data_IF_387676621938
#
_entry.id   IF_387676621938
#
_cell.length_a   1.000
_cell.length_b   1.000
_cell.length_c   1.000
_cell.angle_alpha   90.00
_cell.angle_beta   90.00
_cell.angle_gamma   90.00
#
_symmetry.space_group_name_H-M   'P 1'
#
loop_
_entity.id
_entity.type
_entity.pdbx_description
1 polymer ?
#
# COMPACT_ATOMS: atom_id res chain seq x y z
N UNK A 1 -39.53 4.58 26.79
CA UNK A 1 -38.55 3.57 25.55
C UNK A 1 -38.79 4.12 24.73
N UNK A 2 -39.13 5.38 24.02
CA UNK A 2 -38.34 6.19 23.09
C UNK A 2 -37.44 6.43 22.76
N UNK A 3 -37.36 7.41 23.64
CA UNK A 3 -35.66 8.52 23.92
C UNK A 3 -34.65 7.63 23.81
N UNK A 4 -34.32 6.76 24.40
CA UNK A 4 -33.26 5.59 24.76
C UNK A 4 -32.46 4.92 23.49
N UNK A 5 -33.86 4.65 22.97
CA UNK A 5 -33.54 3.93 21.28
C UNK A 5 -33.10 4.96 20.27
N UNK A 6 -34.07 5.86 20.20
CA UNK A 6 -33.06 7.37 19.36
C UNK A 6 -31.96 7.21 19.59
N UNK A 7 -31.52 7.77 21.01
CA UNK A 7 -30.02 7.96 21.36
C UNK A 7 -29.31 7.23 20.71
N UNK A 8 -29.42 5.89 20.92
CA UNK A 8 -28.43 4.15 20.32
C UNK A 8 -28.55 4.40 19.10
N UNK A 9 -29.51 4.64 18.09
CA UNK A 9 -29.68 4.61 17.15
C UNK A 9 -28.94 5.58 16.30
N UNK A 10 -29.09 7.15 16.68
CA UNK A 10 -28.41 7.98 16.76
C UNK A 10 -26.45 7.89 16.58
N UNK A 11 -26.08 7.07 18.00
CA UNK A 11 -24.73 6.80 18.33
C UNK A 11 -24.39 5.93 17.08
N UNK A 12 -25.11 4.72 16.93
CA UNK A 12 -24.58 4.02 15.76
C UNK A 12 -24.26 4.37 14.35
N UNK A 13 -25.46 4.90 14.11
CA UNK A 13 -25.23 6.16 12.85
C UNK A 13 -23.89 6.44 12.52
N UNK A 14 -23.44 7.49 14.20
CA UNK A 14 -22.27 8.26 14.08
C UNK A 14 -21.06 7.94 13.77
N UNK A 15 -21.08 5.93 14.20
CA UNK A 15 -19.87 5.29 14.53
C UNK A 15 -19.79 4.74 13.26
N UNK A 16 -20.65 4.26 12.62
CA UNK A 16 -20.67 3.71 10.93
C UNK A 16 -20.43 4.80 10.06
N UNK A 17 -20.33 6.51 10.24
CA UNK A 17 -19.91 7.23 9.41
C UNK A 17 -18.28 7.53 10.15
N UNK A 18 -17.99 7.72 11.09
CA UNK A 18 -16.29 7.41 11.53
C UNK A 18 -15.81 6.47 11.03
N UNK A 19 -16.76 4.93 10.65
CA UNK A 19 -15.80 3.84 10.55
C UNK A 19 -15.80 4.50 8.79
N UNK A 20 -16.64 4.72 8.32
CA UNK A 20 -16.21 4.68 6.66
C UNK A 20 -15.35 6.29 6.29
N UNK A 21 -15.24 7.25 7.41
CA UNK A 21 -14.72 8.25 6.94
C UNK A 21 -13.05 8.38 7.72
N UNK A 22 -12.37 7.23 8.18
CA UNK A 22 -11.59 6.61 8.35
C UNK A 22 -10.57 5.74 7.28
N UNK A 23 -11.85 5.13 6.75
CA UNK A 23 -11.46 4.05 5.86
C UNK A 23 -10.93 5.20 4.37
N UNK A 24 -11.98 6.05 3.88
CA UNK A 24 -11.46 7.15 3.09
C UNK A 24 -10.73 7.39 3.24
N UNK A 25 -10.21 8.61 4.46
CA UNK A 25 -8.86 8.90 4.93
C UNK A 25 -7.76 8.07 4.47
N UNK A 26 -7.56 6.69 5.73
CA UNK A 26 -6.49 5.69 5.25
C UNK A 26 -6.64 5.29 3.47
N UNK A 27 -7.40 5.39 2.67
CA UNK A 27 -7.35 4.76 1.44
C UNK A 27 -6.28 5.74 0.37
N UNK A 28 -6.92 7.53 0.79
CA UNK A 28 -5.97 8.85 0.45
C UNK A 28 -4.46 9.05 0.94
N UNK A 29 -4.21 8.37 2.31
CA UNK A 29 -3.23 8.14 2.49
C UNK A 29 -2.02 7.50 2.00
N UNK A 30 -3.10 6.18 2.11
CA UNK A 30 -1.91 4.71 1.19
C UNK A 30 -1.85 5.40 -0.45
N UNK A 31 -3.00 5.82 -0.89
CA UNK A 31 -2.74 6.22 -2.94
C UNK A 31 -1.39 7.29 -2.72
N UNK A 32 -1.13 8.40 -1.53
CA UNK A 32 -0.34 9.33 -1.85
C UNK A 32 0.86 8.75 -1.58
N UNK A 33 1.34 7.99 -0.41
CA UNK A 33 2.47 6.89 -0.29
C UNK A 33 2.85 6.19 -1.57
N UNK A 34 2.17 5.30 -2.21
CA UNK A 34 2.25 4.61 -3.42
C UNK A 34 2.45 6.01 -4.95
N UNK A 35 1.50 7.11 -4.62
CA UNK A 35 2.49 7.80 -6.02
C UNK A 35 3.57 8.31 -5.69
N UNK A 36 4.59 8.83 -4.18
CA UNK A 36 5.78 9.35 -4.13
C UNK A 36 6.87 7.85 -4.31
N UNK A 37 6.09 6.49 -3.97
CA UNK A 37 7.21 5.60 -4.44
C UNK A 37 7.60 5.18 -5.83
N UNK A 38 6.36 5.68 -6.76
CA UNK A 38 6.23 6.05 -7.98
C UNK A 38 6.46 7.78 -8.72
N UNK A 39 6.99 8.01 -8.09
CA UNK A 39 7.25 9.37 -8.88
C UNK A 39 6.15 9.76 -9.72
N UNK A 40 5.05 9.71 -8.97
CA UNK A 40 3.25 10.22 -9.96
C UNK A 40 2.90 11.38 -8.63
N UNK A 41 1.90 11.73 -9.25
CA UNK A 41 1.03 12.52 -8.29
C UNK A 41 -0.50 12.13 -7.79
N UNK A 42 -0.99 12.66 -6.49
CA UNK A 42 -2.18 12.09 -6.48
C UNK A 42 -3.26 13.61 -6.94
N UNK A 43 -4.44 13.17 -7.08
CA UNK A 43 -5.25 14.14 -7.58
C UNK A 43 -6.44 13.84 -6.82
N UNK A 44 -6.68 14.47 -5.75
CA UNK A 44 -8.22 14.33 -5.05
C UNK A 44 -9.02 15.26 -5.77
N UNK A 45 -10.36 15.10 -5.65
CA UNK A 45 -11.64 15.38 -6.44
C UNK A 45 -12.47 15.36 -5.46
N UNK A 46 -12.97 16.38 -4.42
CA UNK A 46 -13.86 15.70 -3.20
C UNK A 46 -15.21 16.16 -3.91
N UNK A 47 -16.36 16.51 -2.86
CA UNK A 47 -17.75 15.48 -3.24
C UNK A 47 -18.22 17.24 -3.81
N UNK A 48 -17.87 18.19 -3.68
CA UNK A 48 -18.63 19.52 -4.00
C UNK A 48 -17.63 19.54 -5.59
N UNK A 49 -16.68 18.70 -6.02
CA UNK A 49 -16.07 18.63 -7.62
C UNK A 49 -14.91 19.42 -7.46
N UNK A 50 -13.90 20.04 -6.29
CA UNK A 50 -13.08 20.55 -6.44
C UNK A 50 -12.26 20.17 -6.30
N UNK A 51 -10.87 20.31 -7.22
CA UNK A 51 -9.68 19.53 -7.50
C UNK A 51 -8.30 19.78 -6.24
N UNK A 52 -7.93 18.97 -6.14
CA UNK A 52 -6.58 19.28 -4.97
C UNK A 52 -5.18 18.46 -5.88
N UNK A 53 -4.37 18.34 -5.92
CA UNK A 53 -3.00 18.14 -5.79
C UNK A 53 -2.75 17.88 -4.76
N UNK A 54 -2.20 16.40 -4.26
CA UNK A 54 -1.74 15.96 -3.11
C UNK A 54 -0.48 15.31 -3.44
N UNK A 55 0.71 16.73 -2.97
CA UNK A 55 2.09 16.62 -3.35
C UNK A 55 3.11 16.47 -1.79
N UNK A 56 2.37 16.86 -0.82
CA UNK A 56 2.96 16.54 0.70
C UNK A 56 1.97 16.30 1.46
N UNK A 57 2.56 15.88 2.63
CA UNK A 57 1.26 15.47 3.72
C UNK A 57 0.39 16.64 3.95
N UNK A 58 0.87 17.93 3.90
CA UNK A 58 0.43 19.24 4.21
C UNK A 58 -1.28 19.32 3.86
N UNK A 59 -0.87 18.82 2.08
CA UNK A 59 -2.14 19.12 1.08
C UNK A 59 -3.24 18.32 1.11
N UNK A 60 -2.95 17.06 2.45
CA UNK A 60 -3.75 16.29 2.79
C UNK A 60 -5.30 16.74 3.35
N UNK A 61 -5.17 18.08 4.35
CA UNK A 61 -6.11 18.41 4.66
C UNK A 61 -7.37 18.82 4.14
N UNK A 62 -6.99 18.76 2.48
CA UNK A 62 -8.80 19.13 1.88
C UNK A 62 -9.34 17.62 1.86
N UNK A 63 -8.98 16.64 1.94
CA UNK A 63 -9.07 15.07 2.33
C UNK A 63 -9.49 14.99 3.90
N UNK A 64 -8.79 15.69 4.80
CA UNK A 64 -9.18 15.59 6.14
C UNK A 64 -10.79 16.68 6.36
N UNK A 65 -10.15 17.83 5.84
CA UNK A 65 -11.82 18.55 5.70
C UNK A 65 -12.72 17.51 5.46
N UNK A 66 -13.02 16.83 3.88
CA UNK A 66 -14.04 16.24 3.67
C UNK A 66 -14.36 15.17 4.91
N UNK A 67 -13.47 14.63 5.57
CA UNK A 67 -13.50 13.51 6.56
C UNK A 67 -14.73 14.12 7.72
N UNK A 68 -14.62 15.32 7.87
CA UNK A 68 -14.81 16.04 8.98
C UNK A 68 -16.17 16.08 8.66
N UNK A 69 -16.29 16.50 6.98
CA UNK A 69 -18.19 17.57 6.68
C UNK A 69 -18.96 16.09 6.58
N UNK A 70 -18.31 14.50 6.32
CA UNK A 70 -19.15 13.52 6.28
C UNK A 70 -19.53 12.98 7.87
N UNK A 71 -18.24 12.92 8.90
CA UNK A 71 -18.96 12.56 10.38
C UNK A 71 -20.22 13.78 10.30
N UNK A 72 -19.85 14.65 10.42
CA UNK A 72 -20.97 15.78 10.85
C UNK A 72 -21.82 15.74 10.13
N UNK A 73 -22.49 14.68 8.79
CA UNK A 73 -23.34 14.90 8.29
C UNK A 73 -24.00 15.93 7.16
N UNK A 74 -22.71 16.40 6.73
CA UNK A 74 -22.62 17.44 5.68
C UNK A 74 -23.30 16.93 4.70
N UNK A 75 -22.16 15.90 4.02
CA UNK A 75 -22.34 14.93 2.61
C UNK A 75 -22.70 13.67 3.28
N UNK A 76 -23.27 12.77 2.10
CA UNK A 76 -23.72 11.36 2.62
C UNK A 76 -22.39 10.83 0.81
N UNK A 77 -21.46 11.45 0.78
CA UNK A 77 -20.81 10.82 -0.34
C UNK A 77 -19.55 11.63 -0.01
N UNK A 78 -18.53 10.78 -0.46
CA UNK A 78 -16.89 11.30 -0.67
C UNK A 78 -16.68 11.29 -1.61
N UNK A 79 -15.71 12.25 -2.04
CA UNK A 79 -14.83 12.47 -3.57
C UNK A 79 -14.25 11.24 -3.74
N UNK A 80 -13.32 11.65 -4.89
CA UNK A 80 -12.38 10.14 -4.92
C UNK A 80 -10.94 10.91 -5.84
N UNK A 81 -10.08 9.89 -6.12
CA UNK A 81 -8.86 9.87 -6.02
C UNK A 81 -8.61 9.31 -7.19
N UNK A 82 -7.29 10.04 -7.71
CA UNK A 82 -6.79 9.41 -9.73
C UNK A 82 -5.67 9.75 -9.02
N UNK A 83 -4.78 8.81 -9.62
CA UNK A 83 -3.32 8.95 -10.40
C UNK A 83 -2.91 9.53 -11.22
N UNK A 84 -1.61 10.96 -11.56
CA UNK A 84 -1.11 10.97 -12.77
C UNK A 84 0.21 10.40 -12.95
N UNK A 85 0.34 9.71 -13.70
CA UNK A 85 1.62 9.32 -13.93
C UNK A 85 2.83 10.49 -14.15
N UNK A 86 4.04 10.47 -13.84
CA UNK A 86 5.18 11.25 -14.09
C UNK A 86 5.83 10.38 -14.70
N UNK A 87 6.77 11.16 -15.16
CA UNK A 87 8.37 10.55 -16.85
C UNK A 87 8.41 9.66 -15.66
N UNK A 88 9.10 9.58 -14.42
CA UNK A 88 9.96 7.91 -14.19
C UNK A 88 8.50 7.03 -13.53
N UNK A 89 7.26 7.09 -13.64
CA UNK A 89 6.82 6.17 -13.02
C UNK A 89 6.26 4.86 -13.47
N UNK A 90 6.39 4.90 -14.84
CA UNK A 90 7.18 3.41 -15.85
C UNK A 90 8.14 2.60 -14.90
N UNK A 91 9.42 3.44 -14.80
CA UNK A 91 10.28 2.97 -15.08
C UNK A 91 10.42 2.28 -13.42
N UNK A 92 9.85 3.24 -12.37
CA UNK A 92 9.45 2.73 -10.78
C UNK A 92 8.59 1.43 -10.94
N UNK A 93 7.76 1.07 -11.49
CA UNK A 93 7.03 0.12 -11.78
C UNK A 93 7.73 -1.43 -12.31
N UNK A 94 8.45 -0.93 -13.25
CA UNK A 94 9.34 -1.65 -13.65
C UNK A 94 10.32 -2.39 -12.72
N UNK A 95 10.88 -1.35 -12.26
CA UNK A 95 12.13 -2.19 -10.94
C UNK A 95 11.19 -2.85 -9.78
N UNK A 96 10.01 -2.87 -9.64
CA UNK A 96 8.53 -3.08 -8.62
C UNK A 96 8.69 -4.80 -9.13
N UNK A 97 8.19 -5.12 -10.27
CA UNK A 97 8.13 -6.06 -11.09
C UNK A 97 9.29 -7.20 -11.28
N UNK A 98 10.42 -6.09 -11.33
CA UNK A 98 11.77 -7.15 -11.40
C UNK A 98 12.55 -7.77 -9.97
N UNK A 99 12.09 -6.54 -8.95
CA UNK A 99 12.38 -6.72 -7.43
C UNK A 99 11.90 -7.85 -6.86
N UNK A 100 10.43 -7.65 -7.33
CA UNK A 100 9.56 -9.11 -6.83
C UNK A 100 9.67 -10.40 -7.46
N UNK A 101 10.21 -10.12 -8.78
CA UNK A 101 10.60 -11.64 -9.24
C UNK A 101 11.39 -11.93 -8.94
N UNK A 102 12.96 -11.30 -8.53
CA UNK A 102 14.16 -11.74 -7.82
C UNK A 102 14.65 -11.76 -6.92
N UNK A 103 14.53 -11.23 -5.81
CA UNK A 103 14.19 -11.33 -4.53
C UNK A 103 13.63 -12.60 -4.10
N UNK A 104 14.50 -12.94 -3.25
CA UNK A 104 14.33 -14.14 -2.34
C UNK A 104 14.45 -13.88 -1.06
N UNK A 105 13.75 -14.66 -0.25
CA UNK A 105 14.53 -14.77 1.51
C UNK A 105 14.00 -16.34 1.70
N UNK A 106 15.46 -16.21 2.73
CA UNK A 106 15.53 -17.57 3.43
C UNK A 106 14.64 -17.84 4.04
N UNK A 107 14.39 -19.10 3.90
CA UNK A 107 12.88 -19.88 4.81
C UNK A 107 13.38 -21.17 5.78
N UNK A 108 13.68 -20.63 7.04
CA UNK A 108 14.16 -21.19 7.90
C UNK A 108 13.74 -22.87 8.46
N UNK A 109 12.56 -22.65 8.09
CA UNK A 109 11.83 -24.33 7.98
C UNK A 109 11.92 -25.33 6.77
N UNK A 110 12.14 -24.94 6.02
CA UNK A 110 11.73 -25.90 4.43
C UNK A 110 13.68 -25.64 4.45
N UNK A 111 14.43 -24.61 4.72
CA UNK A 111 15.97 -24.76 4.44
C UNK A 111 16.11 -24.39 3.15
N UNK A 112 15.06 -23.47 2.36
CA UNK A 112 15.27 -22.85 1.11
C UNK A 112 15.15 -21.48 0.82
N UNK A 113 15.20 -21.12 -0.38
CA UNK A 113 15.02 -19.93 -0.63
C UNK A 113 13.81 -19.44 -1.38
N UNK A 114 12.78 -18.71 -1.04
CA UNK A 114 11.37 -18.82 -1.37
C UNK A 114 11.29 -17.44 -2.18
N UNK A 115 10.16 -16.68 -2.69
CA UNK A 115 9.72 -15.73 -3.13
C UNK A 115 9.49 -14.51 -2.62
N UNK A 116 9.19 -13.43 -2.72
CA UNK A 116 8.91 -12.83 -1.37
C UNK A 116 6.90 -12.88 -0.92
N UNK A 117 6.56 -13.57 -2.09
CA UNK A 117 4.75 -13.87 -1.64
C UNK A 117 5.03 -14.81 -0.93
N UNK A 118 5.30 -16.07 -1.41
CA UNK A 118 5.20 -17.47 -0.45
C UNK A 118 5.76 -16.96 0.96
N UNK A 119 6.52 -16.19 1.16
CA UNK A 119 6.93 -16.05 2.46
C UNK A 119 6.30 -14.91 3.30
N UNK A 120 5.57 -13.65 2.96
CA UNK A 120 4.75 -13.10 3.49
C UNK A 120 3.69 -13.38 3.30
N UNK A 121 2.85 -14.64 2.45
CA UNK A 121 1.49 -15.12 2.57
C UNK A 121 0.38 -14.03 1.78
N UNK A 122 1.44 -13.80 0.77
CA UNK A 122 0.66 -12.64 -0.35
C UNK A 122 -0.09 -13.43 -1.50
N UNK A 123 -1.19 -12.62 -2.00
CA UNK A 123 -1.42 -13.19 -3.18
C UNK A 123 -0.10 -13.47 -4.30
N UNK A 124 0.03 -14.62 -4.88
CA UNK A 124 0.96 -14.55 -6.30
C UNK A 124 1.16 -13.62 -7.21
N UNK A 125 2.18 -12.78 -7.30
CA UNK A 125 2.43 -11.86 -7.77
C UNK A 125 2.88 -12.23 -9.81
N UNK A 126 1.94 -11.02 -10.45
CA UNK A 126 1.75 -10.68 -11.61
C UNK A 126 2.42 -9.28 -11.84
N UNK A 127 3.39 -9.17 -13.26
CA UNK A 127 3.76 -8.47 -13.86
C UNK A 127 2.38 -7.10 -13.42
N UNK A 128 2.44 -6.02 -13.23
CA UNK A 128 1.41 -5.02 -13.30
C UNK A 128 1.75 -4.23 -14.45
N UNK A 129 1.26 -3.40 -15.28
CA UNK A 129 1.47 -2.59 -16.42
C UNK A 129 1.17 -0.84 -16.13
N UNK A 130 0.89 -0.53 -14.92
CA UNK A 130 0.41 0.72 -14.75
C UNK A 130 0.47 0.90 -13.17
N UNK A 131 0.08 2.19 -13.01
CA UNK A 131 -0.13 2.44 -11.72
C UNK A 131 -1.46 2.09 -10.65
N UNK A 132 -2.44 1.96 -11.50
CA UNK A 132 -3.73 1.27 -11.13
C UNK A 132 -3.86 -0.06 -10.93
N UNK A 133 -3.25 -0.81 -11.54
CA UNK A 133 -2.93 -2.45 -12.16
C UNK A 133 -1.98 -2.42 -10.27
N UNK A 134 -0.93 -1.31 -10.51
CA UNK A 134 -0.42 -2.05 -8.97
C UNK A 134 -0.73 -1.35 -7.65
N UNK A 135 -1.76 -0.13 -7.48
CA UNK A 135 -2.99 -0.17 -6.67
C UNK A 135 -3.60 -1.36 -6.36
N UNK A 136 -3.98 -1.67 -7.02
CA UNK A 136 -5.26 -3.25 -7.27
C UNK A 136 -4.15 -3.94 -6.51
N UNK A 137 -3.12 -4.71 -6.80
CA UNK A 137 -2.39 -5.43 -6.79
C UNK A 137 -1.85 -5.36 -5.11
N UNK A 138 -1.64 -3.67 -4.77
CA UNK A 138 -1.23 -3.59 -3.41
C UNK A 138 -1.95 -3.27 -2.13
N UNK A 139 -3.60 -2.50 -3.00
CA UNK A 139 -4.38 -2.59 -2.16
C UNK A 139 -5.58 -4.03 -1.99
N UNK A 140 -5.22 -5.10 -2.38
CA UNK A 140 -6.17 -6.33 -2.44
C UNK A 140 -5.56 -6.86 -0.96
N UNK A 141 -6.48 -7.27 -0.01
CA UNK A 141 -6.59 -7.96 1.26
C UNK A 141 -6.32 -9.06 1.35
N UNK A 142 -5.45 -10.11 1.97
CA UNK A 142 -5.06 -11.03 2.52
C UNK A 142 -6.67 -11.39 2.82
N UNK A 143 -6.56 -13.09 2.99
CA UNK A 143 -7.59 -13.96 3.71
C UNK A 143 -7.35 -13.73 5.47
N UNK A 144 -6.36 -12.76 5.85
CA UNK A 144 -6.37 -12.57 7.58
C UNK A 144 -6.62 -10.65 7.14
N UNK A 145 -7.12 -10.27 6.27
CA UNK A 145 -7.35 -8.92 6.75
C UNK A 145 -6.15 -7.65 6.64
N UNK A 146 -5.21 -8.11 6.05
CA UNK A 146 -4.36 -7.66 5.79
C UNK A 146 -4.17 -7.26 4.40
N UNK A 147 -3.62 -6.07 3.62
CA UNK A 147 -3.55 -5.61 2.86
C UNK A 147 -2.00 -6.47 2.24
N UNK A 148 -1.79 -6.71 0.87
CA UNK A 148 -0.21 -6.85 0.34
C UNK A 148 0.86 -5.60 0.66
N UNK A 149 0.05 -4.33 0.61
CA UNK A 149 0.79 -2.71 0.94
C UNK A 149 1.10 -3.11 2.62
N UNK A 150 0.40 -3.69 3.07
CA UNK A 150 0.57 -3.90 4.85
C UNK A 150 1.61 -4.81 4.65
N UNK A 151 1.35 -6.19 4.24
CA UNK A 151 2.37 -7.29 4.64
C UNK A 151 4.08 -6.99 3.80
N UNK A 152 3.74 -6.08 2.61
CA UNK A 152 4.89 -5.80 2.02
C UNK A 152 5.61 -4.24 2.76
N UNK A 153 4.82 -3.66 3.87
CA UNK A 153 5.61 -2.65 4.80
C UNK A 153 7.11 -2.77 5.23
N UNK A 154 7.25 -4.41 6.07
CA UNK A 154 8.64 -4.86 6.40
C UNK A 154 8.43 -6.71 5.40
N UNK A 155 9.58 -6.54 5.27
CA UNK A 155 10.04 -7.89 4.31
C UNK A 155 11.28 -8.70 4.88
N UNK A 156 11.19 -9.88 5.00
CA UNK A 156 12.31 -10.17 5.47
C UNK A 156 12.03 -10.97 7.27
N UNK A 157 10.79 -11.13 7.30
CA UNK A 157 10.81 -11.80 8.63
C UNK A 157 10.27 -13.08 8.73
N UNK A 158 10.27 -14.21 7.60
CA UNK A 158 9.72 -14.97 6.97
C UNK A 158 8.81 -16.18 8.28
N UNK A 159 7.52 -14.63 8.72
CA UNK A 159 6.79 -15.50 9.68
C UNK A 159 6.81 -15.58 10.83
N UNK A 160 8.42 -14.53 11.42
CA UNK A 160 8.83 -15.09 12.43
C UNK A 160 9.15 -13.58 12.94
N UNK A 161 9.80 -13.49 14.16
CA UNK A 161 9.98 -11.86 14.48
C UNK A 161 12.02 -11.99 14.88
N UNK A 162 12.77 -12.51 13.91
CA UNK A 162 13.86 -12.51 13.54
C UNK A 162 14.05 -12.55 12.10
N UNK A 163 14.72 -11.55 11.41
CA UNK A 163 15.75 -11.34 10.49
C UNK A 163 15.65 -12.13 9.57
N UNK A 164 15.85 -12.55 8.07
CA UNK A 164 16.01 -13.41 7.49
C UNK A 164 17.11 -12.90 6.65
N UNK A 165 18.14 -14.40 5.76
CA UNK A 165 18.55 -13.54 5.05
C UNK A 165 17.98 -13.46 3.69
N UNK A 166 18.18 -12.64 2.50
CA UNK A 166 17.84 -11.97 1.76
C UNK A 166 19.28 -12.13 0.56
N UNK A 167 18.43 -12.16 -0.74
CA UNK A 167 19.20 -12.59 -1.96
C UNK A 167 18.55 -12.08 -3.21
N UNK A 168 19.35 -11.55 -3.77
CA UNK A 168 18.88 -11.15 -5.63
C UNK A 168 19.17 -12.59 -6.25
N UNK A 169 18.60 -13.52 -6.82
CA UNK A 169 18.42 -14.25 -7.70
C UNK A 169 18.33 -13.69 -9.25
N UNK A 170 19.51 -13.93 -10.03
CA UNK A 170 18.85 -13.27 -11.80
C UNK A 170 18.21 -14.06 -12.75
N UNK A 171 18.23 -15.53 -11.75
CA UNK A 171 17.05 -16.61 -12.83
C UNK A 171 18.58 -17.20 -13.98
N UNK A 172 19.81 -16.56 -13.64
CA UNK A 172 20.81 -17.22 -14.63
C UNK A 172 21.77 -18.09 -13.79
N UNK A 173 21.61 -18.33 -12.42
CA UNK A 173 22.68 -18.99 -11.70
C UNK A 173 23.85 -18.22 -11.12
N UNK A 174 23.62 -16.67 -10.97
CA UNK A 174 24.10 -15.98 -10.58
C UNK A 174 23.04 -15.24 -9.44
N UNK A 175 23.73 -15.21 -8.30
CA UNK A 175 23.39 -14.56 -6.79
C UNK A 175 23.86 -13.83 -6.26
N UNK A 176 23.51 -12.72 -5.78
CA UNK A 176 23.67 -11.48 -4.90
C UNK A 176 23.58 -11.63 -3.93
N UNK A 177 24.22 -11.20 -2.53
CA UNK A 177 23.29 -11.17 -1.43
C UNK A 177 22.84 -9.98 -0.86
N UNK A 178 21.99 -9.45 -0.79
CA UNK A 178 21.69 -8.26 -0.25
C UNK A 178 21.68 -8.01 0.78
N UNK A 179 21.37 -8.96 2.10
CA UNK A 179 22.05 -9.04 3.14
C UNK A 179 21.90 -10.60 3.94
N UNK A 180 22.82 -10.76 4.82
CA UNK A 180 23.15 -12.39 5.57
C UNK A 180 21.68 -12.14 6.72
N UNK A 181 21.10 -11.01 7.38
CA UNK A 181 20.31 -10.70 8.31
C UNK A 181 19.90 -9.57 8.41
N UNK A 182 18.65 -9.49 8.04
CA UNK A 182 17.66 -8.14 7.49
C UNK A 182 16.43 -8.03 7.23
N UNK A 183 16.28 -6.67 7.05
CA UNK A 183 14.63 -6.89 6.19
C UNK A 183 14.62 -5.68 5.26
N UNK A 184 13.21 -6.15 4.78
CA UNK A 184 13.62 -4.60 3.63
C UNK A 184 12.21 -3.64 3.48
N UNK A 185 12.46 -2.66 3.08
CA UNK A 185 10.86 -1.65 3.27
C UNK A 185 9.94 -1.83 1.93
N UNK A 186 9.14 -1.82 1.82
CA UNK A 186 8.17 -1.95 0.49
C UNK A 186 8.30 -0.96 -0.60
N UNK A 187 9.12 1.11 0.03
CA UNK A 187 9.94 1.72 -1.18
C UNK A 187 11.04 1.07 -1.46
N UNK A 188 11.64 0.04 -0.77
CA UNK A 188 13.07 -0.44 -2.04
C UNK A 188 12.76 -1.25 -3.04
N UNK A 189 11.48 -1.61 -3.12
CA UNK A 189 11.00 -2.57 -4.22
C UNK A 189 10.88 -1.81 -5.61
N UNK A 190 10.96 -0.07 -5.16
CA UNK A 190 10.89 0.62 -6.83
C UNK A 190 11.88 0.84 -6.98
N UNK A 191 13.25 0.98 -6.08
CA UNK A 191 14.68 1.38 -6.37
C UNK A 191 15.51 0.36 -7.30
N UNK A 192 16.17 0.77 -8.32
CA UNK A 192 16.91 -0.25 -9.32
C UNK A 192 17.97 -0.53 -8.81
N UNK A 193 18.71 -0.23 -7.54
CA UNK A 193 20.37 -1.05 -7.24
C UNK A 193 20.30 -1.62 -6.30
N UNK A 194 18.95 -2.59 -5.57
CA UNK A 194 19.20 -4.13 -5.33
C UNK A 194 19.75 -5.09 -5.75
N UNK A 195 19.96 -4.53 -7.08
CA UNK A 195 20.67 -5.90 -8.11
C UNK A 195 22.03 -5.32 -7.97
N UNK A 196 22.82 -4.45 -7.78
CA UNK A 196 24.17 -3.88 -7.65
C UNK A 196 24.78 -3.65 -6.38
N UNK A 197 23.96 -4.25 -5.49
CA UNK A 197 24.95 -4.01 -4.08
C UNK A 197 25.88 -4.89 -3.98
#
# INVERSE_FOLDING_TARGET
>A
MGVQKLKAYIEQVRFEREQKAYNFRSEGFLRYRLSKFVYAKLEFTNHKGEVFIIEEENDMKSIDTEEEEYIAGETDKFGSFRFIEGEYTQERINNFNDNMKHIRLWNYAEEEYKTITETERIIEFADVKNINELWEYLSHDKVEGVSNMGALDTIGYDGTEQPTKIIYDYGNGKINIITESGTLSLGILFENYLKDI
#
